data_IF_960650192081
#
_entry.id   IF_960650192081
#
_cell.length_a   1.000
_cell.length_b   1.000
_cell.length_c   1.000
_cell.angle_alpha   90.00
_cell.angle_beta   90.00
_cell.angle_gamma   90.00
#
_symmetry.space_group_name_H-M   'P 1'
#
loop_
_entity.id
_entity.type
_entity.pdbx_description
1 polymer ?
#
# COMPACT_ATOMS: atom_id res chain seq x y z
N UNK A 1 -6.75 7.64 -11.66
CA UNK A 1 -7.28 6.90 -9.99
C UNK A 1 -5.63 6.93 -9.68
N UNK A 2 -5.32 7.02 -8.68
CA UNK A 2 -4.19 6.90 -8.15
C UNK A 2 -3.58 5.25 -7.98
N UNK A 3 -2.16 4.82 -8.86
CA UNK A 3 -1.90 3.81 -8.58
C UNK A 3 -0.47 3.39 -8.05
N UNK A 4 -0.67 2.38 -7.41
CA UNK A 4 0.27 2.15 -6.57
C UNK A 4 0.63 0.61 -6.12
N UNK A 5 1.68 0.16 -6.96
CA UNK A 5 2.59 -1.26 -6.50
C UNK A 5 3.06 -1.78 -4.87
N UNK A 6 2.38 -2.69 -4.52
CA UNK A 6 3.38 -3.71 -3.02
C UNK A 6 4.53 -2.66 -2.54
N UNK A 7 4.54 -2.04 -2.08
CA UNK A 7 5.34 -1.59 -0.98
C UNK A 7 6.56 -2.61 -0.79
N UNK A 8 6.37 -3.46 -0.47
CA UNK A 8 7.25 -5.07 0.12
C UNK A 8 7.75 -5.51 -1.21
N UNK A 9 7.35 -5.52 -2.08
CA UNK A 9 7.40 -6.61 -3.44
C UNK A 9 7.70 -6.14 -5.02
N UNK A 10 6.83 -5.10 -4.89
CA UNK A 10 6.89 -4.27 -6.23
C UNK A 10 6.25 -4.59 -7.32
N UNK A 11 6.08 -5.55 -7.28
CA UNK A 11 5.63 -6.71 -8.20
C UNK A 11 3.91 -6.82 -8.86
N UNK A 12 3.31 -6.65 -7.29
CA UNK A 12 1.47 -6.32 -7.58
C UNK A 12 1.33 -5.19 -7.61
N UNK A 13 0.55 -4.82 -8.38
CA UNK A 13 0.07 -3.33 -8.65
C UNK A 13 -1.95 -3.10 -8.61
N UNK A 14 -2.02 -1.95 -7.86
CA UNK A 14 -3.16 -1.73 -7.47
C UNK A 14 -3.83 -0.80 -7.72
N UNK A 15 -5.15 0.00 -8.53
CA UNK A 15 -5.52 1.06 -8.28
C UNK A 15 -6.92 1.36 -7.56
N UNK A 16 -6.91 2.71 -6.81
CA UNK A 16 -8.42 3.24 -6.08
C UNK A 16 -8.46 4.80 -6.06
N UNK A 17 -9.40 5.05 -6.39
CA UNK A 17 -9.60 6.53 -5.82
C UNK A 17 -9.57 7.31 -4.60
N UNK A 18 -9.45 6.32 -3.56
CA UNK A 18 -9.06 6.35 -2.14
C UNK A 18 -7.87 5.30 -1.12
N UNK A 19 -7.62 6.59 -0.77
CA UNK A 19 -6.38 5.42 0.37
C UNK A 19 -7.40 4.24 0.91
N UNK A 20 -8.71 4.35 1.38
CA UNK A 20 -9.17 3.40 1.96
C UNK A 20 -9.65 1.81 0.96
N UNK A 21 -10.11 2.65 -0.29
CA UNK A 21 -10.00 1.56 -1.41
C UNK A 21 -8.59 1.21 -1.42
N UNK A 22 -7.76 1.46 -2.14
CA UNK A 22 -6.27 0.77 -1.64
C UNK A 22 -6.21 -0.32 -1.13
N UNK A 23 -6.49 0.20 0.30
CA UNK A 23 -5.86 -0.57 1.39
C UNK A 23 -6.39 -2.07 1.18
N UNK A 24 -8.16 -1.55 1.34
CA UNK A 24 -8.68 -2.47 0.96
C UNK A 24 -8.24 -4.16 0.08
N UNK A 25 -7.85 -3.09 -1.57
CA UNK A 25 -7.44 -3.93 -2.30
C UNK A 25 -6.34 -4.96 -1.97
N UNK A 26 -5.49 -4.32 -1.54
CA UNK A 26 -4.02 -4.23 -0.93
C UNK A 26 -3.69 -5.70 0.17
N UNK A 27 -5.29 -5.58 1.20
CA UNK A 27 -4.88 -6.64 2.45
C UNK A 27 -4.78 -7.57 1.66
N UNK A 28 -5.45 -8.52 1.14
CA UNK A 28 -5.56 -9.78 0.66
C UNK A 28 -4.43 -10.10 0.38
N UNK A 29 -3.57 -9.39 -0.10
CA UNK A 29 -2.05 -9.66 -0.86
C UNK A 29 -0.99 -9.74 0.01
N UNK A 30 -1.52 -8.99 1.31
CA UNK A 30 -0.28 -8.68 2.50
C UNK A 30 -0.67 -9.90 3.16
N UNK A 31 -2.21 -10.41 3.43
CA UNK A 31 -2.19 -11.57 4.22
C UNK A 31 -2.33 -13.42 3.87
N UNK A 32 -1.72 -13.01 2.05
CA UNK A 32 -1.11 -14.07 1.66
C UNK A 32 0.30 -14.47 1.55
N UNK A 33 1.31 -13.07 1.33
CA UNK A 33 2.69 -13.68 0.26
C UNK A 33 3.31 -12.30 1.82
N UNK A 34 2.80 -11.27 2.55
CA UNK A 34 4.04 -10.54 3.41
C UNK A 34 2.82 -10.80 5.18
N UNK A 35 2.14 -12.09 5.39
CA UNK A 35 1.77 -12.39 6.73
C UNK A 35 2.60 -11.47 7.72
N UNK A 36 3.66 -12.34 7.88
CA UNK A 36 5.10 -11.49 8.74
C UNK A 36 5.21 -10.07 8.80
N UNK A 37 5.01 -9.30 7.84
CA UNK A 37 4.95 -7.64 7.77
C UNK A 37 3.69 -6.66 8.26
N UNK A 38 2.75 -7.40 8.30
CA UNK A 38 0.85 -7.55 8.71
C UNK A 38 0.53 -7.76 10.15
N UNK A 39 1.12 -9.02 10.58
CA UNK A 39 0.56 -9.94 11.82
C UNK A 39 1.36 -9.23 13.06
N UNK A 40 2.56 -8.79 12.96
CA UNK A 40 3.29 -8.44 13.68
C UNK A 40 4.36 -9.22 14.45
N UNK A 41 4.20 -10.48 14.01
CA UNK A 41 5.59 -11.70 13.89
C UNK A 41 6.80 -10.91 13.28
N UNK A 42 7.43 -9.84 12.61
CA UNK A 42 8.20 -9.35 12.46
C UNK A 42 8.64 -7.97 13.23
N UNK A 43 9.48 -7.59 13.86
CA UNK A 43 10.20 -6.09 14.67
C UNK A 43 9.43 -4.96 14.16
N UNK A 44 8.67 -4.91 12.94
CA UNK A 44 7.89 -3.81 12.12
C UNK A 44 6.73 -3.48 12.97
N UNK A 45 6.51 -2.81 13.58
CA UNK A 45 5.33 -2.34 14.24
C UNK A 45 4.15 -1.99 13.29
N UNK A 46 2.89 -2.86 12.92
CA UNK A 46 2.11 -2.37 12.10
C UNK A 46 1.42 -0.50 11.32
N UNK A 47 1.69 -0.25 12.67
CA UNK A 47 1.96 1.73 12.57
C UNK A 47 2.94 2.04 11.37
N UNK A 48 4.12 1.65 11.26
CA UNK A 48 5.06 2.03 10.43
C UNK A 48 4.84 1.39 9.03
N UNK A 49 4.21 0.11 9.02
CA UNK A 49 3.77 -0.28 7.95
C UNK A 49 2.42 0.75 7.58
N UNK A 50 1.59 1.44 8.25
CA UNK A 50 0.91 1.89 7.79
C UNK A 50 1.37 3.43 7.31
N UNK A 51 2.14 3.61 7.95
CA UNK A 51 2.71 5.28 7.58
C UNK A 51 3.13 5.23 6.15
N UNK A 52 4.45 4.08 5.96
CA UNK A 52 4.74 3.77 4.50
C UNK A 52 3.55 3.43 3.68
N UNK A 53 2.40 3.19 4.04
CA UNK A 53 1.25 2.92 2.82
C UNK A 53 0.86 4.56 2.73
N UNK A 54 0.32 5.27 3.73
CA UNK A 54 0.20 6.68 3.38
C UNK A 54 0.90 7.38 2.97
N UNK A 55 2.40 7.31 2.80
CA UNK A 55 3.48 8.52 2.27
C UNK A 55 3.25 7.78 0.66
N UNK A 56 3.18 6.39 0.50
CA UNK A 56 3.83 5.52 -0.91
C UNK A 56 1.79 6.21 -1.75
N UNK A 57 0.78 6.01 -0.96
CA UNK A 57 -0.74 6.45 -0.97
C UNK A 57 -0.41 8.19 -1.88
N UNK A 58 0.10 9.12 -0.97
CA UNK A 58 0.33 10.54 -1.24
C UNK A 58 1.20 10.28 -2.61
N UNK A 59 1.86 9.83 -2.52
CA UNK A 59 2.88 10.15 -3.60
C UNK A 59 2.18 9.45 -5.05
N UNK A 60 1.66 8.61 -5.08
CA UNK A 60 0.56 7.87 -6.16
C UNK A 60 -0.36 9.25 -6.51
N UNK A 61 -0.99 9.46 -5.44
CA UNK A 61 -2.04 10.63 -6.04
C UNK A 61 -1.60 12.00 -6.41
N UNK A 62 -0.29 12.25 -5.96
CA UNK A 62 0.69 13.96 -6.24
C UNK A 62 0.84 12.97 -8.13
N UNK A 63 1.23 11.99 -8.09
CA UNK A 63 1.98 11.66 -9.77
C UNK A 63 0.45 11.68 -10.09
N UNK A 64 -0.63 11.38 -10.03
CA UNK A 64 -1.75 11.23 -10.89
C UNK A 64 -2.11 12.72 -11.20
N UNK A 65 -2.23 13.45 -10.16
CA UNK A 65 -2.74 15.12 -10.51
C UNK A 65 -1.62 15.86 -11.19
N UNK A 66 -0.59 15.33 -11.48
CA UNK A 66 0.48 15.77 -12.27
C UNK A 66 0.11 15.88 -13.88
N UNK A 67 -0.29 14.36 -13.66
CA UNK A 67 0.04 13.72 -15.30
C UNK A 67 -1.69 14.46 -16.10
N UNK A 68 -2.65 14.83 -15.17
CA UNK A 68 -3.85 15.74 -16.22
C UNK A 68 -3.78 16.90 -16.63
#
# INVERSE_FOLDING_TARGET
MPTMACIDCGDVVFEADTWQAMLVKMMPHYLEAHHDVIAGDTELPREEWMARFMDAYRAAEEHQSKAV
#
